data_IF_907502534446
#
_entry.id   IF_907502534446
#
_cell.length_a   1.000
_cell.length_b   1.000
_cell.length_c   1.000
_cell.angle_alpha   90.00
_cell.angle_beta   90.00
_cell.angle_gamma   90.00
#
_symmetry.space_group_name_H-M   'P 1'
#
loop_
_entity.id
_entity.type
_entity.pdbx_description
1 polymer ?
#
# COMPACT_ATOMS: atom_id res chain seq x y z
N UNK A 1 15.20 -9.28 -20.09
CA UNK A 1 14.96 -8.62 -18.90
C UNK A 1 14.92 -7.13 -19.04
N UNK A 2 13.76 -6.82 -18.44
CA UNK A 2 13.68 -5.16 -18.26
C UNK A 2 13.24 -4.97 -17.00
N UNK A 3 14.24 -4.19 -16.53
CA UNK A 3 13.82 -3.56 -14.80
C UNK A 3 14.57 -2.68 -14.89
N UNK A 4 13.80 -1.36 -14.65
CA UNK A 4 13.32 -0.12 -15.03
C UNK A 4 14.00 0.71 -13.71
N UNK A 5 14.49 1.78 -14.08
CA UNK A 5 14.95 2.40 -13.06
C UNK A 5 15.05 3.78 -14.73
N UNK A 6 14.53 5.37 -14.22
CA UNK A 6 13.45 6.30 -15.06
C UNK A 6 14.90 7.71 -14.72
N UNK A 7 15.22 8.40 -15.51
CA UNK A 7 14.42 9.66 -15.80
C UNK A 7 13.33 9.80 -17.09
N UNK A 8 12.35 11.20 -16.86
CA UNK A 8 11.54 11.00 -17.94
C UNK A 8 11.33 11.74 -19.31
N UNK A 9 10.01 11.20 -19.82
CA UNK A 9 9.41 11.77 -20.77
C UNK A 9 9.28 10.60 -22.21
N UNK A 10 8.02 10.73 -22.46
CA UNK A 10 7.53 9.56 -23.89
C UNK A 10 8.32 8.89 -24.77
N UNK A 11 8.72 8.52 -24.55
CA UNK A 11 9.85 7.00 -24.47
C UNK A 11 10.59 6.70 -23.76
N UNK A 12 9.81 5.60 -22.72
CA UNK A 12 9.97 5.20 -21.78
C UNK A 12 11.69 4.17 -21.79
N UNK A 13 12.48 4.31 -22.21
CA UNK A 13 14.14 4.04 -22.29
C UNK A 13 14.49 3.38 -20.64
N UNK A 14 14.25 1.99 -20.73
CA UNK A 14 14.67 1.15 -19.37
C UNK A 14 16.09 0.88 -19.11
N UNK A 15 16.74 1.92 -19.02
CA UNK A 15 18.01 1.17 -18.81
C UNK A 15 18.61 0.61 -17.02
N UNK A 16 18.63 -0.45 -17.41
CA UNK A 16 19.00 -1.70 -16.59
C UNK A 16 20.34 -1.00 -16.17
N UNK A 17 20.89 -0.07 -15.59
CA UNK A 17 22.07 0.33 -14.81
C UNK A 17 22.45 -0.32 -13.52
N UNK A 18 23.49 -1.53 -13.82
CA UNK A 18 24.07 -2.41 -12.59
C UNK A 18 24.70 -1.46 -12.18
N UNK A 19 24.93 -1.62 -10.60
CA UNK A 19 26.09 -0.60 -10.12
C UNK A 19 26.76 -0.98 -10.31
N UNK A 20 28.61 -0.39 -10.89
CA UNK A 20 29.06 -0.85 -10.95
C UNK A 20 29.63 -1.40 -9.58
N UNK A 21 29.54 -1.81 -8.44
CA UNK A 21 29.70 -2.35 -7.02
C UNK A 21 29.59 -3.65 -6.79
N UNK A 22 28.60 -4.36 -8.38
CA UNK A 22 28.66 -5.51 -8.38
C UNK A 22 30.14 -6.31 -8.45
N UNK A 23 29.86 -7.32 -7.58
CA UNK A 23 31.09 -8.47 -7.66
C UNK A 23 31.11 -9.35 -8.58
N UNK A 24 32.47 -8.82 -9.39
CA UNK A 24 32.32 -9.48 -10.53
C UNK A 24 33.09 -11.05 -10.19
N UNK A 25 32.86 -12.19 -10.19
CA UNK A 25 32.81 -12.41 -11.58
C UNK A 25 30.93 -12.99 -11.66
N UNK A 26 30.31 -12.82 -12.61
CA UNK A 26 29.06 -13.59 -12.79
C UNK A 26 28.96 -15.04 -12.18
N UNK A 27 28.19 -15.86 -11.85
CA UNK A 27 27.96 -17.47 -12.19
C UNK A 27 28.39 -17.69 -13.42
N UNK A 28 28.92 -18.87 -14.09
CA UNK A 28 29.28 -18.78 -15.22
C UNK A 28 27.56 -19.48 -15.69
N UNK A 29 27.33 -18.72 -16.70
CA UNK A 29 25.78 -18.67 -17.65
C UNK A 29 24.74 -17.90 -17.17
N UNK A 30 25.17 -17.28 -16.32
CA UNK A 30 24.23 -16.08 -16.47
C UNK A 30 24.61 -14.94 -17.33
N UNK A 31 23.61 -14.38 -18.20
CA UNK A 31 23.56 -13.33 -19.22
C UNK A 31 22.97 -12.13 -18.16
N UNK A 32 23.94 -10.92 -17.79
CA UNK A 32 23.28 -9.77 -17.67
C UNK A 32 22.84 -9.25 -18.05
N UNK A 33 21.33 -9.12 -18.36
CA UNK A 33 20.80 -7.94 -19.46
C UNK A 33 21.18 -6.82 -19.62
N UNK A 34 22.33 -6.19 -20.23
CA UNK A 34 22.92 -5.02 -20.60
C UNK A 34 22.36 -4.46 -21.64
N UNK A 35 21.39 -4.75 -22.42
CA UNK A 35 20.27 -4.19 -23.37
C UNK A 35 19.28 -3.26 -22.60
N UNK A 36 19.43 -2.18 -23.42
CA UNK A 36 18.26 -0.68 -23.50
C UNK A 36 17.19 -1.53 -24.12
N UNK A 37 15.83 -1.78 -22.79
CA UNK A 37 14.39 -1.79 -23.61
C UNK A 37 13.84 -0.47 -23.83
N UNK A 38 13.44 -0.54 -24.98
CA UNK A 38 12.57 0.92 -24.88
C UNK A 38 10.85 0.37 -25.27
N UNK A 39 10.10 0.80 -24.43
CA UNK A 39 9.06 0.67 -24.53
C UNK A 39 8.11 1.97 -25.22
N UNK A 40 7.34 1.47 -26.27
CA UNK A 40 6.53 2.05 -27.35
C UNK A 40 5.07 2.18 -26.37
N UNK A 41 5.16 3.12 -25.59
CA UNK A 41 3.98 3.84 -24.94
C UNK A 41 2.78 4.75 -25.55
N UNK A 42 1.35 3.94 -25.73
CA UNK A 42 0.37 4.58 -26.11
C UNK A 42 -0.41 3.96 -25.12
N UNK A 43 -1.45 5.89 -25.34
CA UNK A 43 -2.64 5.27 -24.27
C UNK A 43 -3.66 3.98 -24.81
N UNK A 44 -4.01 3.58 -24.11
CA UNK A 44 -4.91 2.10 -24.52
C UNK A 44 -6.51 2.92 -23.83
N UNK A 45 -7.27 2.52 -24.93
CA UNK A 45 -8.92 2.79 -24.09
C UNK A 45 -9.21 1.94 -23.62
N UNK A 46 -9.13 0.75 -23.70
CA UNK A 46 -9.12 -0.67 -23.17
C UNK A 46 -8.51 -0.69 -21.45
N UNK A 47 -8.26 0.27 -20.98
CA UNK A 47 -7.11 0.47 -19.68
C UNK A 47 -7.21 1.91 -19.61
N UNK A 48 -8.79 2.71 -19.16
CA UNK A 48 -8.80 3.80 -19.38
C UNK A 48 -7.73 4.54 -19.78
N UNK A 49 -7.21 4.56 -20.65
CA UNK A 49 -6.11 5.74 -21.26
C UNK A 49 -5.03 5.58 -21.20
N UNK A 50 -4.52 4.34 -20.28
CA UNK A 50 -3.47 4.56 -19.53
C UNK A 50 -2.35 4.10 -20.59
N UNK A 51 -1.30 4.77 -20.50
CA UNK A 51 -0.07 4.72 -21.19
C UNK A 51 1.05 2.82 -21.24
N UNK A 52 0.06 2.30 -22.24
CA UNK A 52 1.06 0.82 -22.59
C UNK A 52 1.26 0.52 -23.55
N UNK A 53 2.28 -0.50 -23.46
CA UNK A 53 3.48 -0.70 -25.07
C UNK A 53 2.72 -2.28 -24.98
N UNK A 54 1.71 -2.33 -26.26
CA UNK A 54 1.12 -4.03 -26.20
C UNK A 54 1.99 -4.79 -27.04
N UNK A 55 3.29 -4.03 -27.62
CA UNK A 55 4.04 -5.09 -27.94
C UNK A 55 5.32 -5.68 -26.98
N UNK A 56 5.21 -5.43 -25.94
CA UNK A 56 6.13 -5.85 -24.92
C UNK A 56 5.30 -6.34 -23.34
N UNK A 57 5.79 -6.81 -22.66
CA UNK A 57 5.90 -6.94 -21.25
C UNK A 57 6.93 -5.96 -20.36
N UNK A 58 6.43 -5.52 -18.99
CA UNK A 58 7.41 -5.30 -18.09
C UNK A 58 7.41 -6.17 -16.95
N UNK A 59 8.65 -6.05 -16.29
CA UNK A 59 9.28 -7.02 -15.40
C UNK A 59 9.55 -5.87 -14.26
N UNK A 60 8.99 -6.20 -12.75
CA UNK A 60 9.14 -5.42 -11.54
C UNK A 60 9.77 -6.37 -10.67
N UNK A 61 11.10 -5.80 -9.81
CA UNK A 61 11.42 -6.71 -8.59
C UNK A 61 11.17 -6.02 -7.49
N UNK A 62 10.47 -6.60 -5.99
CA UNK A 62 10.05 -5.99 -4.84
C UNK A 62 11.01 -5.23 -4.51
N UNK A 63 11.02 -4.30 -3.68
CA UNK A 63 11.92 -2.96 -3.07
C UNK A 63 12.92 -3.52 -2.81
N UNK A 64 12.88 -4.57 -1.63
CA UNK A 64 13.88 -5.19 -0.77
C UNK A 64 14.89 -6.52 -1.21
N UNK A 65 14.34 -6.60 -2.86
CA UNK A 65 14.93 -7.88 -3.60
C UNK A 65 16.30 -7.34 -4.16
N UNK A 66 17.10 -7.97 -4.21
CA UNK A 66 18.31 -7.75 -4.96
C UNK A 66 17.95 -8.27 -6.43
N UNK A 67 17.49 -7.16 -7.34
CA UNK A 67 17.41 -7.35 -8.86
C UNK A 67 18.75 -8.26 -9.24
N UNK A 68 19.50 -8.20 -9.29
CA UNK A 68 20.90 -9.17 -9.84
C UNK A 68 21.11 -10.41 -8.97
N UNK A 69 20.36 -10.20 -8.38
CA UNK A 69 20.38 -11.92 -7.47
C UNK A 69 20.30 -13.08 -8.99
N UNK A 70 20.70 -14.68 -8.29
CA UNK A 70 20.56 -15.28 -9.60
C UNK A 70 19.11 -16.24 -9.42
N UNK A 71 18.42 -16.06 -8.64
CA UNK A 71 16.86 -15.95 -8.38
C UNK A 71 16.25 -15.66 -9.06
N UNK A 72 16.58 -13.74 -9.17
CA UNK A 72 15.73 -13.02 -10.08
C UNK A 72 16.10 -13.23 -11.53
N UNK A 73 17.59 -13.49 -12.10
CA UNK A 73 17.76 -13.26 -13.13
C UNK A 73 16.65 -14.46 -13.69
N UNK A 74 17.45 -15.73 -13.04
CA UNK A 74 16.25 -17.08 -13.40
C UNK A 74 14.79 -17.16 -13.67
N UNK A 75 14.41 -16.42 -12.98
CA UNK A 75 13.17 -15.89 -12.59
C UNK A 75 12.58 -14.76 -14.29
N UNK A 76 13.44 -13.63 -14.92
CA UNK A 76 13.44 -13.14 -15.41
C UNK A 76 13.57 -14.01 -16.62
N UNK A 77 14.43 -14.76 -17.30
CA UNK A 77 15.00 -15.60 -18.05
C UNK A 77 13.82 -16.69 -18.04
N UNK A 78 13.21 -17.31 -17.41
CA UNK A 78 12.22 -18.23 -18.11
C UNK A 78 10.63 -17.63 -17.99
N UNK A 79 10.46 -16.66 -17.48
CA UNK A 79 9.48 -15.95 -17.89
C UNK A 79 9.21 -15.09 -18.82
N UNK A 80 10.00 -15.01 -19.59
CA UNK A 80 10.33 -14.43 -20.86
C UNK A 80 9.45 -15.01 -21.88
N UNK A 81 9.23 -16.62 -22.12
CA UNK A 81 8.31 -17.39 -22.66
C UNK A 81 6.65 -17.28 -22.30
N UNK A 82 6.00 -16.36 -21.28
CA UNK A 82 5.04 -16.25 -20.94
C UNK A 82 4.70 -14.92 -21.63
N UNK A 83 5.57 -13.88 -21.96
CA UNK A 83 5.13 -13.14 -23.27
C UNK A 83 4.26 -13.22 -24.08
N UNK A 84 4.56 -14.66 -25.08
CA UNK A 84 4.23 -14.68 -26.00
C UNK A 84 2.14 -15.28 -26.02
N UNK A 85 2.70 -15.88 -24.70
CA UNK A 85 0.94 -16.49 -23.94
C UNK A 85 0.10 -15.07 -24.25
N UNK A 86 0.59 -14.30 -23.20
CA UNK A 86 -0.08 -12.74 -22.87
C UNK A 86 -0.62 -12.00 -23.79
N UNK A 87 -0.09 -12.21 -24.99
CA UNK A 87 -0.28 -11.49 -26.18
C UNK A 87 -1.49 -12.12 -27.01
N UNK A 88 -1.34 -13.41 -26.17
CA UNK A 88 -2.55 -14.44 -27.49
C UNK A 88 -3.62 -14.33 -26.78
N UNK A 89 -3.49 -14.70 -25.07
CA UNK A 89 -4.75 -13.64 -24.59
C UNK A 89 -5.43 -12.76 -24.90
N UNK A 90 -4.69 -11.92 -25.26
CA UNK A 90 -5.40 -10.16 -25.36
C UNK A 90 -5.92 -10.16 -26.47
N UNK A 91 -5.18 -11.39 -27.64
CA UNK A 91 -5.67 -11.36 -28.71
C UNK A 91 -7.01 -11.79 -29.31
N UNK A 92 -6.75 -13.15 -27.98
CA UNK A 92 -8.23 -14.25 -28.15
C UNK A 92 -9.06 -13.53 -27.73
N UNK A 93 -9.13 -12.39 -26.71
CA UNK A 93 -10.27 -11.97 -25.64
C UNK A 93 -9.65 -10.63 -25.49
N UNK A 94 -10.54 -9.96 -26.01
CA UNK A 94 -10.36 -8.12 -26.23
C UNK A 94 -10.58 -8.00 -24.71
N UNK A 95 -11.45 -8.39 -23.94
CA UNK A 95 -12.15 -7.75 -22.64
C UNK A 95 -10.68 -7.96 -21.72
N UNK A 96 -9.90 -8.53 -21.57
CA UNK A 96 -8.63 -8.78 -20.78
C UNK A 96 -7.85 -7.57 -20.42
N UNK A 97 -8.08 -7.06 -19.79
CA UNK A 97 -7.28 -6.05 -19.36
C UNK A 97 -5.57 -5.88 -19.24
N UNK A 98 -5.50 -6.71 -17.80
CA UNK A 98 -4.58 -6.48 -17.66
C UNK A 98 -3.79 -8.30 -17.28
N UNK A 99 -2.69 -8.54 -17.46
CA UNK A 99 -1.93 -10.34 -16.87
C UNK A 99 -0.86 -9.58 -16.44
N UNK A 100 -1.11 -10.83 -15.26
CA UNK A 100 -0.17 -11.00 -14.19
C UNK A 100 0.46 -12.05 -14.15
N UNK A 101 1.90 -12.25 -13.47
CA UNK A 101 2.69 -13.20 -13.20
C UNK A 101 3.54 -13.01 -12.21
N UNK A 102 3.68 -13.70 -10.73
CA UNK A 102 4.29 -13.11 -9.83
C UNK A 102 5.16 -14.34 -9.56
N UNK A 103 6.37 -14.45 -9.05
CA UNK A 103 7.24 -15.56 -8.89
C UNK A 103 7.03 -15.21 -7.70
N UNK A 104 7.84 -16.09 -6.33
CA UNK A 104 7.92 -16.52 -5.35
C UNK A 104 8.84 -15.62 -4.92
N UNK A 105 9.97 -15.34 -5.94
CA UNK A 105 11.38 -14.61 -5.58
C UNK A 105 10.84 -13.10 -5.35
N UNK A 106 9.86 -12.60 -5.72
CA UNK A 106 9.19 -11.51 -5.62
C UNK A 106 9.48 -10.68 -6.95
N UNK A 107 9.91 -11.37 -8.67
CA UNK A 107 9.67 -10.87 -9.81
C UNK A 107 7.86 -10.68 -10.10
N UNK A 108 7.47 -10.07 -10.28
CA UNK A 108 6.46 -9.66 -11.10
C UNK A 108 6.62 -8.85 -12.80
N UNK A 109 5.57 -9.96 -13.59
CA UNK A 109 5.79 -9.86 -15.00
C UNK A 109 4.12 -9.15 -15.30
N UNK A 110 4.41 -8.06 -15.72
CA UNK A 110 3.03 -7.52 -16.81
C UNK A 110 2.95 -7.75 -17.91
N UNK A 111 1.66 -7.87 -18.71
CA UNK A 111 1.31 -7.47 -19.85
C UNK A 111 -0.40 -6.83 -20.16
N UNK A 112 -0.47 -6.21 -20.63
CA UNK A 112 0.60 -5.11 -21.43
C UNK A 112 1.58 -4.35 -20.68
N UNK A 113 2.93 -4.42 -21.50
CA UNK A 113 3.98 -3.16 -20.69
C UNK A 113 3.26 -1.83 -19.89
N UNK A 114 4.28 -1.79 -19.07
CA UNK A 114 4.25 -0.86 -18.52
C UNK A 114 5.30 -0.23 -17.79
N UNK A 115 5.45 1.28 -17.99
CA UNK A 115 6.81 1.98 -17.21
C UNK A 115 7.05 2.04 -15.85
N UNK A 116 5.68 1.45 -15.28
CA UNK A 116 5.26 1.33 -14.14
C UNK A 116 3.94 0.44 -13.41
N UNK A 117 3.72 -0.29 -12.24
CA UNK A 117 2.53 -0.90 -12.15
C UNK A 117 2.85 -0.24 -10.55
N UNK A 118 2.30 0.79 -9.90
CA UNK A 118 2.35 1.27 -9.09
C UNK A 118 1.30 0.94 -8.31
N UNK A 119 1.11 -0.13 -7.89
CA UNK A 119 0.50 -0.88 -6.50
C UNK A 119 0.46 -0.06 -5.35
N UNK A 120 1.74 0.65 -5.46
CA UNK A 120 2.48 2.06 -4.26
C UNK A 120 1.64 3.39 -4.77
N UNK A 121 1.15 3.82 -5.97
CA UNK A 121 1.19 4.60 -6.30
C UNK A 121 -0.51 4.98 -7.49
N UNK A 122 -0.99 4.00 -7.42
CA UNK A 122 -2.54 4.01 -7.24
C UNK A 122 -2.78 4.81 -5.77
N UNK A 123 -3.70 5.93 -6.19
CA UNK A 123 -3.77 6.64 -4.73
C UNK A 123 -4.86 5.75 -3.96
N UNK A 124 -4.66 5.55 -2.86
CA UNK A 124 -5.09 4.99 -1.64
C UNK A 124 -5.83 5.99 -0.86
N UNK A 125 -7.67 5.62 -0.28
CA UNK A 125 -8.23 5.89 1.22
C UNK A 125 -8.14 4.88 1.64
N UNK A 126 -7.12 5.29 2.86
CA UNK A 126 -7.17 4.22 4.08
C UNK A 126 -7.86 4.44 5.65
N UNK A 127 -8.09 3.92 6.32
CA UNK A 127 -8.40 4.46 7.27
C UNK A 127 -7.56 3.03 8.35
N UNK A 128 -6.94 3.82 9.36
CA UNK A 128 -6.27 2.77 10.46
C UNK A 128 -6.37 2.45 11.48
N UNK A 129 -7.67 1.62 12.21
CA UNK A 129 -7.90 1.54 13.12
C UNK A 129 -6.89 0.68 14.10
N UNK A 130 -6.93 1.35 15.60
CA UNK A 130 -6.01 1.23 16.17
C UNK A 130 -6.59 0.52 17.15
N UNK A 131 -6.42 -0.69 18.24
CA UNK A 131 -6.72 -0.55 19.35
C UNK A 131 -6.44 -0.17 20.29
N UNK A 132 -7.01 0.66 21.09
CA UNK A 132 -6.39 0.98 22.57
C UNK A 132 -7.26 0.45 23.65
N UNK A 133 -7.69 -0.94 23.94
CA UNK A 133 -8.15 -1.57 25.08
C UNK A 133 -6.86 -1.55 26.06
N UNK A 134 -7.09 -2.27 27.53
CA UNK A 134 -6.14 -2.19 28.35
C UNK A 134 -5.06 -3.44 27.95
N UNK A 135 -5.32 -4.56 27.55
CA UNK A 135 -3.92 -5.53 26.80
C UNK A 135 -3.44 -4.73 25.79
N UNK A 136 -3.50 -3.90 25.49
CA UNK A 136 -2.51 -2.51 24.58
C UNK A 136 -1.41 -1.89 25.10
N UNK A 137 -1.67 -1.80 26.64
CA UNK A 137 -0.99 -1.19 27.22
C UNK A 137 0.67 -1.87 27.65
N UNK A 138 1.78 -0.83 27.69
CA UNK A 138 3.05 -1.75 27.33
C UNK A 138 3.16 -2.25 26.23
N UNK A 139 4.12 -2.93 26.10
CA UNK A 139 4.56 -4.02 24.59
C UNK A 139 3.64 -3.52 23.23
N UNK A 140 2.44 -3.82 23.35
CA UNK A 140 1.44 -3.79 22.60
C UNK A 140 1.35 -2.50 21.85
N UNK A 141 1.54 -1.43 23.44
CA UNK A 141 1.46 0.30 22.63
C UNK A 141 2.62 0.50 21.73
N UNK A 142 4.02 -0.54 22.45
CA UNK A 142 5.24 0.04 21.63
C UNK A 142 5.03 -0.44 19.94
N UNK A 143 4.67 -1.55 20.12
CA UNK A 143 4.14 -2.34 18.34
C UNK A 143 3.08 -2.00 18.12
N UNK A 144 2.41 -1.11 18.45
CA UNK A 144 1.35 -0.09 17.43
C UNK A 144 1.94 1.14 17.05
N UNK A 145 2.71 1.53 18.00
CA UNK A 145 4.03 3.19 17.54
C UNK A 145 4.51 2.34 16.23
N UNK A 146 5.14 0.92 16.48
CA UNK A 146 6.04 0.87 15.22
C UNK A 146 5.29 0.70 14.33
N UNK A 147 4.18 0.03 14.18
CA UNK A 147 3.21 -0.53 13.21
C UNK A 147 2.44 0.45 12.57
N UNK A 148 2.35 1.85 13.18
CA UNK A 148 1.35 3.17 12.55
C UNK A 148 3.15 4.14 11.92
N UNK A 149 3.89 4.04 12.16
CA UNK A 149 5.53 4.35 11.72
C UNK A 149 6.02 3.25 10.36
N UNK A 150 5.64 2.47 10.54
CA UNK A 150 5.87 1.78 9.10
C UNK A 150 5.19 1.82 8.07
N UNK A 151 3.59 1.87 8.35
CA UNK A 151 1.99 2.28 8.10
C UNK A 151 2.39 3.57 7.43
N UNK A 152 3.01 4.63 7.58
CA UNK A 152 2.89 5.65 7.27
C UNK A 152 3.94 6.19 6.27
N UNK A 153 5.19 5.17 6.35
CA UNK A 153 6.40 5.13 5.70
C UNK A 153 5.84 4.42 4.14
N UNK A 154 4.77 4.10 4.59
CA UNK A 154 4.17 2.94 3.01
C UNK A 154 3.74 4.42 2.02
N UNK A 155 2.92 5.41 2.82
CA UNK A 155 2.02 6.36 2.16
C UNK A 155 2.59 7.66 1.61
N UNK A 156 2.30 8.19 0.36
CA UNK A 156 2.74 8.98 -0.60
C UNK A 156 1.94 10.30 -0.59
N UNK A 157 2.59 11.19 -1.01
CA UNK A 157 1.52 12.31 -0.89
C UNK A 157 0.05 12.08 -1.54
N UNK A 158 -0.13 11.41 -2.68
CA UNK A 158 -1.38 11.26 -3.36
C UNK A 158 -1.82 10.38 -2.74
N UNK A 159 -1.87 9.65 -1.60
CA UNK A 159 -2.79 9.03 -0.81
C UNK A 159 -3.65 10.01 0.60
N UNK A 160 -4.31 8.89 0.73
CA UNK A 160 -5.36 9.97 2.13
C UNK A 160 -5.68 8.76 3.46
N UNK A 161 -5.48 9.44 4.34
CA UNK A 161 -5.73 8.69 5.43
C UNK A 161 -6.37 9.25 6.46
N UNK A 162 -6.59 8.54 7.59
CA UNK A 162 -7.13 9.01 9.10
C UNK A 162 -6.95 7.64 10.03
N UNK A 163 -7.24 7.99 11.26
CA UNK A 163 -6.78 7.10 12.19
C UNK A 163 -7.38 7.21 12.81
N UNK A 164 -8.58 5.80 13.51
CA UNK A 164 -9.34 5.67 14.56
C UNK A 164 -9.29 4.77 15.73
N UNK A 165 -9.16 4.82 16.83
CA UNK A 165 -8.83 4.65 18.20
C UNK A 165 -10.28 4.02 18.53
N UNK A 166 -10.19 2.59 18.87
CA UNK A 166 -11.41 1.42 19.01
C UNK A 166 -10.73 1.79 20.61
N UNK A 167 -11.47 2.25 21.50
CA UNK A 167 -11.49 2.48 23.45
C UNK A 167 -12.65 1.72 23.70
N UNK A 168 -12.63 1.45 24.93
CA UNK A 168 -13.33 0.89 25.71
C UNK A 168 -13.78 1.54 27.09
N UNK A 169 -14.75 1.58 27.98
CA UNK A 169 -15.08 1.90 29.11
C UNK A 169 -15.26 0.43 30.18
N UNK A 170 -14.57 0.64 31.65
CA UNK A 170 -15.10 -0.47 32.43
C UNK A 170 -16.09 0.05 32.92
N UNK A 171 -17.17 0.40 32.95
CA UNK A 171 -18.58 0.92 33.70
C UNK A 171 -19.52 1.50 33.06
N UNK A 172 -19.35 1.38 31.85
CA UNK A 172 -20.73 1.87 30.74
C UNK A 172 -20.82 1.34 29.35
N UNK A 173 -22.16 1.06 29.18
CA UNK A 173 -22.39 0.06 27.71
C UNK A 173 -21.95 1.51 26.64
N UNK A 174 -21.43 2.69 26.99
CA UNK A 174 -20.79 3.22 25.96
C UNK A 174 -19.74 2.98 25.59
N UNK A 175 -19.50 2.13 24.66
CA UNK A 175 -18.03 2.21 23.68
C UNK A 175 -18.43 3.30 22.66
N UNK A 176 -17.35 4.38 22.69
CA UNK A 176 -16.95 5.09 21.86
C UNK A 176 -15.54 5.09 21.05
N UNK A 177 -16.04 5.45 19.36
CA UNK A 177 -14.44 5.30 18.58
C UNK A 177 -14.29 6.38 18.36
N UNK A 178 -13.12 7.01 18.69
CA UNK A 178 -12.47 8.36 18.36
C UNK A 178 -11.39 8.38 17.29
N UNK A 179 -11.70 9.87 16.29
CA UNK A 179 -10.59 9.77 16.06
C UNK A 179 -9.23 10.38 16.82
N UNK A 180 -8.14 9.97 16.27
CA UNK A 180 -6.51 10.33 17.00
C UNK A 180 -6.66 12.31 16.69
N UNK A 181 -7.42 12.74 16.15
CA UNK A 181 -7.35 14.20 16.03
C UNK A 181 -9.54 14.65 15.54
N UNK A 182 -9.94 15.49 16.24
CA UNK A 182 -11.02 15.92 16.85
C UNK A 182 -11.01 16.87 15.30
N UNK A 183 -10.18 17.46 14.64
CA UNK A 183 -9.86 18.40 13.24
C UNK A 183 -10.38 17.30 12.22
N UNK A 184 -10.16 16.22 12.45
CA UNK A 184 -10.51 15.40 10.64
C UNK A 184 -11.21 14.88 10.99
N UNK A 185 -12.38 14.63 11.89
CA UNK A 185 -13.49 13.60 12.15
C UNK A 185 -14.49 13.47 11.11
N UNK A 186 -14.60 12.37 10.65
CA UNK A 186 -15.43 11.89 9.21
C UNK A 186 -15.00 12.49 8.07
N UNK A 187 -13.51 12.69 8.27
CA UNK A 187 -12.84 12.95 6.77
C UNK A 187 -11.43 12.42 6.71
N UNK A 188 -10.89 12.43 5.62
CA UNK A 188 -9.43 11.64 5.38
C UNK A 188 -8.63 12.97 5.15
N UNK A 189 -7.03 12.28 5.95
CA UNK A 189 -6.39 13.64 5.89
C UNK A 189 -5.65 12.68 4.32
N UNK A 190 -4.35 13.66 3.61
CA UNK A 190 -3.76 13.62 2.49
C UNK A 190 -2.46 13.18 3.36
N UNK A 191 -1.40 12.44 2.76
CA UNK A 191 -0.15 11.69 3.26
C UNK A 191 1.01 12.56 3.22
N UNK A 192 0.80 13.69 3.44
CA UNK A 192 2.17 15.17 3.21
C UNK A 192 2.90 14.16 4.83
N UNK A 193 4.01 14.52 4.57
CA UNK A 193 5.30 14.42 5.65
C UNK A 193 4.56 15.29 6.82
N UNK A 194 4.57 16.45 7.15
CA UNK A 194 4.06 17.22 7.77
C UNK A 194 2.75 16.82 8.81
N UNK A 195 1.43 16.16 7.94
CA UNK A 195 0.26 15.40 8.15
C UNK A 195 0.33 14.37 9.00
N UNK A 196 1.49 13.40 8.23
CA UNK A 196 1.72 12.36 9.16
C UNK A 196 2.82 11.93 10.06
N UNK A 197 3.42 13.58 10.49
CA UNK A 197 4.25 13.85 11.35
C UNK A 197 3.42 14.45 13.07
N UNK A 198 2.43 14.88 11.95
CA UNK A 198 1.49 15.72 13.35
C UNK A 198 0.72 14.50 13.69
N UNK A 199 0.26 13.40 12.69
CA UNK A 199 -0.40 12.56 13.42
C UNK A 199 -0.22 11.46 14.35
N UNK A 200 1.60 11.24 14.69
CA UNK A 200 2.38 10.32 15.52
C UNK A 200 2.86 11.50 16.82
N UNK A 201 2.65 12.60 16.32
CA UNK A 201 2.95 13.61 17.34
C UNK A 201 1.50 13.56 18.21
N UNK A 202 0.32 13.99 17.68
CA UNK A 202 -0.67 13.60 18.43
C UNK A 202 -1.20 12.52 19.11
N UNK A 203 -0.77 11.44 18.01
CA UNK A 203 -0.88 9.74 18.83
C UNK A 203 0.39 9.75 19.94
N UNK A 204 1.13 10.23 20.75
CA UNK A 204 2.26 10.37 21.12
C UNK A 204 1.74 10.99 22.22
N UNK A 205 1.58 12.23 21.76
CA UNK A 205 0.93 13.62 23.05
C UNK A 205 -0.13 12.96 23.76
N UNK A 206 -1.39 12.39 23.24
CA UNK A 206 -2.31 11.94 23.72
C UNK A 206 -2.01 11.17 24.29
N UNK A 207 -0.95 10.06 24.28
CA UNK A 207 -0.68 8.98 25.29
C UNK A 207 0.30 9.62 26.53
N UNK A 208 1.11 10.95 26.49
CA UNK A 208 2.40 11.27 27.18
C UNK A 208 1.37 12.17 28.68
N UNK A 209 0.22 13.12 27.88
CA UNK A 209 -0.79 13.79 29.02
C UNK A 209 -1.80 12.85 30.17
N UNK A 210 -0.51 11.44 30.03
CA UNK A 210 -1.34 10.50 31.37
C UNK A 210 -0.82 10.91 32.76
N UNK A 211 -0.55 12.57 32.81
CA UNK A 211 -0.19 13.26 34.20
C UNK A 211 -1.26 14.10 34.69
N UNK A 212 -1.91 14.91 33.59
CA UNK A 212 -2.58 15.87 33.57
C UNK A 212 -3.99 16.13 33.14
N UNK A 213 -4.85 15.41 34.05
CA UNK A 213 -6.97 15.74 34.47
C UNK A 213 -7.29 15.93 32.99
N UNK A 214 -7.13 15.58 31.44
CA UNK A 214 -8.08 16.37 30.86
C UNK A 214 -8.21 15.66 29.47
N UNK A 215 -7.44 14.40 29.58
CA UNK A 215 -7.70 13.84 27.93
C UNK A 215 -7.66 12.21 28.49
N UNK A 216 -9.06 11.52 28.49
CA UNK A 216 -9.00 9.99 28.79
C UNK A 216 -8.62 8.99 27.44
N UNK A 217 -7.14 8.93 27.24
CA UNK A 217 -6.79 7.62 26.13
C UNK A 217 -6.30 6.83 27.00
N UNK A 218 -6.29 6.86 28.40
CA UNK A 218 -5.51 5.43 28.76
C UNK A 218 -6.21 4.48 28.40
N UNK A 219 -5.44 3.63 27.71
CA UNK A 219 -5.98 1.82 27.17
C UNK A 219 -6.71 1.25 28.17
N UNK A 220 -8.00 1.15 28.24
CA UNK A 220 -8.73 0.79 29.45
C UNK A 220 -9.54 -0.10 28.72
N UNK A 221 -10.44 -1.27 29.74
CA UNK A 221 -11.32 -2.35 29.57
C UNK A 221 -11.16 -2.95 28.18
N UNK A 222 -12.36 -3.34 27.42
CA UNK A 222 -12.84 -3.74 26.27
C UNK A 222 -12.54 -2.78 25.09
N UNK A 223 -11.70 -2.88 23.89
CA UNK A 223 -11.99 -2.05 22.52
C UNK A 223 -13.33 -2.78 22.05
N UNK A 224 -14.09 -2.03 21.29
CA UNK A 224 -15.00 -1.83 20.87
C UNK A 224 -14.70 -2.20 19.15
N UNK A 225 -14.06 -2.96 18.70
CA UNK A 225 -14.00 -3.19 17.65
C UNK A 225 -14.55 -3.05 16.41
N UNK A 226 -15.72 -3.67 16.75
CA UNK A 226 -17.05 -3.78 16.13
C UNK A 226 -17.70 -2.49 15.64
N UNK A 227 -17.72 -1.05 16.85
CA UNK A 227 -18.18 0.39 16.38
C UNK A 227 -16.99 0.80 15.40
N UNK A 228 -15.57 0.75 15.77
CA UNK A 228 -14.55 1.48 14.98
C UNK A 228 -13.98 1.36 13.75
N UNK A 229 -14.49 0.02 13.28
CA UNK A 229 -14.96 -1.01 11.65
C UNK A 229 -15.99 -0.81 11.21
N UNK A 230 -17.11 -0.22 11.59
CA UNK A 230 -18.21 0.31 11.27
C UNK A 230 -18.12 1.44 11.24
N UNK A 231 -17.30 2.57 11.49
CA UNK A 231 -17.49 4.03 11.39
C UNK A 231 -16.27 3.99 10.42
N UNK A 232 -14.77 3.43 10.44
CA UNK A 232 -14.46 3.13 9.32
C UNK A 232 -14.74 2.82 7.52
N UNK A 233 -15.81 2.02 7.87
CA UNK A 233 -17.07 1.58 6.58
C UNK A 233 -17.47 2.76 6.08
N UNK A 234 -18.34 3.55 6.97
CA UNK A 234 -18.87 4.59 6.93
C UNK A 234 -17.92 5.58 6.11
N UNK A 235 -17.11 5.83 6.99
CA UNK A 235 -16.29 7.03 6.28
C UNK A 235 -15.46 6.83 4.96
N UNK A 236 -15.26 5.66 5.00
CA UNK A 236 -14.68 5.19 3.49
C UNK A 236 -16.07 5.14 2.52
N UNK A 237 -17.16 5.45 3.11
CA UNK A 237 -18.29 5.29 1.98
C UNK A 237 -18.84 6.40 1.54
N UNK A 238 -18.62 7.35 3.16
CA UNK A 238 -19.14 9.06 2.55
C UNK A 238 -18.15 9.36 1.86
N UNK A 239 -16.82 8.94 2.05
CA UNK A 239 -15.61 9.72 1.28
C UNK A 239 -15.62 9.42 -0.94
N UNK A 240 -16.85 7.98 -0.57
CA UNK A 240 -17.07 7.75 -2.00
C UNK A 240 -17.64 7.96 -2.98
N UNK A 241 -19.07 8.04 -1.70
CA UNK A 241 -20.02 9.09 -2.77
C UNK A 241 -20.19 10.22 -2.73
N UNK A 242 -19.61 11.28 -1.83
CA UNK A 242 -19.26 12.43 -1.88
C UNK A 242 -18.48 12.97 -2.58
N UNK A 243 -17.78 12.48 -3.55
CA UNK A 243 -16.73 12.98 -4.79
C UNK A 243 -16.37 14.14 -4.15
N UNK A 244 -15.85 14.77 -2.93
CA UNK A 244 -15.29 15.88 -2.34
C UNK A 244 -13.46 15.45 -2.82
N UNK A 245 -12.94 17.02 -2.38
CA UNK A 245 -11.62 17.03 -2.40
C UNK A 245 -10.74 15.83 -1.69
N UNK A 246 -11.14 15.53 -0.91
CA UNK A 246 -10.75 15.01 0.34
C UNK A 246 -10.12 13.04 -0.13
N UNK A 247 -10.30 12.59 -1.20
CA UNK A 247 -10.21 11.35 -1.80
C UNK A 247 -9.26 11.20 -2.35
N UNK A 248 -8.34 10.48 -3.02
CA UNK A 248 -7.35 9.87 -3.37
C UNK A 248 -7.98 9.49 -4.58
N UNK A 249 -9.37 9.13 -4.53
CA UNK A 249 -10.03 8.43 -6.06
C UNK A 249 -10.16 7.16 -6.35
N UNK A 250 -8.88 6.57 -6.03
CA UNK A 250 -8.24 5.39 -5.97
C UNK A 250 -8.88 3.97 -4.86
N UNK A 251 -8.08 3.06 -4.28
CA UNK A 251 -8.41 1.86 -3.96
C UNK A 251 -8.30 2.21 -2.20
N UNK A 252 -9.73 2.03 -1.71
CA UNK A 252 -10.01 1.89 0.09
C UNK A 252 -9.62 0.67 0.64
N UNK A 253 -8.76 0.80 1.51
CA UNK A 253 -8.86 -0.12 2.30
C UNK A 253 -8.77 -0.05 4.36
N UNK A 254 -8.91 -0.31 4.74
CA UNK A 254 -8.99 -0.55 6.41
C UNK A 254 -8.49 -1.24 6.74
N UNK A 255 -6.99 -0.88 7.63
CA UNK A 255 -5.67 -1.66 8.44
C UNK A 255 -6.37 -1.78 9.42
N UNK A 256 -6.25 -2.79 10.80
CA UNK A 256 -6.28 -2.97 11.90
C UNK A 256 -5.07 -3.40 12.62
N UNK A 257 -4.99 -2.83 13.82
CA UNK A 257 -4.15 -3.17 14.91
C UNK A 257 -4.52 -3.27 16.32
N UNK A 258 -4.20 -4.55 16.01
CA UNK A 258 -4.57 -5.29 18.07
C UNK A 258 -3.70 -6.34 17.75
N UNK A 259 -3.74 -6.73 18.88
CA UNK A 259 -2.78 -7.94 19.80
C UNK A 259 -4.26 -8.77 19.80
N UNK A 260 -5.57 -9.12 19.91
CA UNK A 260 -6.64 -9.66 19.61
C UNK A 260 -7.85 -9.69 19.15
N UNK A 261 -8.57 -10.71 18.90
CA UNK A 261 -10.46 -10.22 18.56
C UNK A 261 -10.81 -11.16 19.39
N UNK A 262 -11.75 -10.52 19.97
CA UNK A 262 -12.75 -11.79 21.12
C UNK A 262 -13.95 -12.14 20.32
N UNK A 263 -14.01 -11.33 19.24
CA UNK A 263 -14.92 -12.05 18.09
C UNK A 263 -14.93 -11.82 16.74
N UNK A 264 -16.02 -12.49 16.25
CA UNK A 264 -15.30 -12.83 14.23
C UNK A 264 -16.28 -11.57 13.45
N UNK A 265 -16.88 -10.68 14.08
CA UNK A 265 -17.43 -9.57 13.62
C UNK A 265 -18.13 -9.84 12.28
N UNK A 266 -18.56 -10.91 12.39
CA UNK A 266 -19.38 -11.73 10.91
C UNK A 266 -20.51 -10.11 10.40
N UNK A 267 -20.90 -9.72 11.44
CA UNK A 267 -22.07 -8.91 10.95
C UNK A 267 -21.66 -7.56 10.23
N UNK A 268 -20.30 -7.26 10.43
CA UNK A 268 -19.35 -6.19 10.37
C UNK A 268 -19.38 -5.95 8.29
N UNK A 269 -18.68 -7.50 8.18
CA UNK A 269 -18.69 -7.60 7.11
C UNK A 269 -19.60 -8.36 6.17
N UNK A 270 -20.71 -8.32 6.33
CA UNK A 270 -21.84 -9.02 5.49
C UNK A 270 -22.35 -7.45 4.82
#
# INVERSE_FOLDING_TARGET
CSAFTSPPYSRATAVVKLDPASPTPAPSGVDYCNQIATLDLRPDPRLFDAETDRNTSTSQVAQFVYHASNEILNAANWTADLEAKMKQNAADDQTVQWQYFCSKQGLMKIYPGVQYLMSETYPKDLVLVIDNSGSMMGSGSIMANRTMTEFFATLTANDYFNVLLAMGTQTTSASYVRYVTDVYNGTLLQATDANKNKMMELFNEDRAKLTASSRNLQAQGLADLGGALTEAFQLLRLVKESKTAVSAGGVQAIALVTDSTPEDYAAVFA
#
